data_IF_717053860313
#
_entry.id   IF_717053860313
#
_cell.length_a   1.000
_cell.length_b   1.000
_cell.length_c   1.000
_cell.angle_alpha   90.00
_cell.angle_beta   90.00
_cell.angle_gamma   90.00
#
_symmetry.space_group_name_H-M   'P 1'
#
loop_
_entity.id
_entity.type
_entity.pdbx_description
1 polymer ?
#
# COMPACT_ATOMS: atom_id res chain seq x y z
N UNK A 1 -12.90 -21.48 15.75
CA UNK A 1 -12.83 -20.77 16.78
C UNK A 1 -11.38 -20.47 16.57
N UNK A 2 -10.88 -19.59 16.01
CA UNK A 2 -9.30 -19.00 15.92
C UNK A 2 -9.70 -17.63 16.10
N UNK A 3 -9.17 -17.02 17.46
CA UNK A 3 -9.15 -16.22 17.70
C UNK A 3 -8.65 -14.97 16.64
N UNK A 4 -9.84 -13.92 16.86
CA UNK A 4 -9.36 -12.35 16.92
C UNK A 4 -8.50 -11.98 16.31
N UNK A 5 -9.45 -11.54 14.63
CA UNK A 5 -9.07 -10.55 13.96
C UNK A 5 -9.05 -9.33 14.85
N UNK A 6 -7.80 -9.28 15.68
CA UNK A 6 -7.40 -8.31 16.10
C UNK A 6 -6.40 -7.52 15.78
N UNK A 7 -6.34 -7.11 14.42
CA UNK A 7 -5.15 -5.98 13.60
C UNK A 7 -6.36 -4.61 13.72
N UNK A 8 -6.29 -3.50 14.39
CA UNK A 8 -6.96 -2.66 14.80
C UNK A 8 -7.02 -1.82 12.87
N UNK A 9 -8.34 -1.50 12.42
CA UNK A 9 -8.50 -0.31 11.51
C UNK A 9 -7.40 0.74 12.24
N UNK A 10 -6.82 1.16 11.12
CA UNK A 10 -6.49 2.75 11.44
C UNK A 10 -7.00 3.87 12.35
N UNK A 11 -6.94 3.93 13.33
CA UNK A 11 -7.61 4.47 14.25
C UNK A 11 -8.21 4.37 14.90
N UNK A 12 -7.83 2.58 15.86
CA UNK A 12 -8.27 2.37 17.29
C UNK A 12 -7.60 2.63 18.28
N UNK A 13 -7.16 1.45 19.33
CA UNK A 13 -6.75 2.31 20.37
C UNK A 13 -5.18 1.95 20.52
N UNK A 14 -4.10 2.77 19.58
CA UNK A 14 -2.91 2.66 19.51
C UNK A 14 -2.77 4.13 18.19
N UNK A 15 -1.52 4.68 18.35
CA UNK A 15 -1.09 5.56 17.32
C UNK A 15 -1.16 5.12 15.92
N UNK A 16 -1.62 5.80 15.38
CA UNK A 16 -1.20 5.14 13.55
C UNK A 16 -0.32 6.20 13.34
N UNK A 17 0.86 5.30 12.98
CA UNK A 17 1.87 5.77 12.05
C UNK A 17 2.25 5.30 10.76
N UNK A 18 2.51 6.17 10.07
CA UNK A 18 2.56 6.39 8.48
C UNK A 18 2.37 4.86 8.05
N UNK A 19 3.45 3.86 8.11
CA UNK A 19 3.39 2.60 7.65
C UNK A 19 2.38 1.98 8.35
N UNK A 20 1.73 1.99 9.34
CA UNK A 20 0.39 0.95 9.99
C UNK A 20 -1.04 1.86 8.67
N UNK A 21 -0.76 3.02 8.34
CA UNK A 21 -1.90 3.39 7.70
C UNK A 21 -1.60 3.28 6.02
N UNK A 22 -0.61 3.38 5.46
CA UNK A 22 -0.57 3.09 4.56
C UNK A 22 -0.60 1.92 3.75
N UNK A 23 -0.01 0.71 5.07
CA UNK A 23 -0.14 -0.80 4.63
C UNK A 23 -1.80 -1.11 4.82
N UNK A 24 -2.33 -0.98 5.43
CA UNK A 24 -3.59 -0.84 5.48
C UNK A 24 -4.47 -0.52 4.20
N UNK A 25 -4.16 0.59 3.88
CA UNK A 25 -4.52 1.50 2.70
C UNK A 25 -4.44 0.37 1.24
N UNK A 26 -3.04 0.21 1.49
CA UNK A 26 -2.24 -0.90 0.23
C UNK A 26 -3.78 -2.61 0.33
N UNK A 27 -3.85 -2.84 1.62
CA UNK A 27 -4.42 -4.09 1.55
C UNK A 27 -5.57 -3.58 1.22
N UNK A 28 -6.35 -2.45 1.25
CA UNK A 28 -8.15 -2.46 1.04
C UNK A 28 -7.95 -1.86 -0.63
N UNK A 29 -6.86 -1.36 -1.17
CA UNK A 29 -6.81 -1.04 -2.22
C UNK A 29 -6.65 -2.27 -3.40
N UNK A 30 -5.96 -3.77 -2.87
CA UNK A 30 -5.70 -4.85 -3.84
C UNK A 30 -6.17 -5.61 -3.35
N UNK A 31 -7.59 -5.61 -2.04
CA UNK A 31 -8.75 -6.37 -2.23
C UNK A 31 -8.68 -7.50 -0.67
N UNK A 32 -7.14 -7.31 -0.65
CA UNK A 32 -6.68 -8.42 0.87
C UNK A 32 -6.92 -8.14 1.77
N UNK A 33 -8.02 -7.10 2.25
CA UNK A 33 -8.44 -7.09 3.72
C UNK A 33 -9.42 -8.15 4.07
N UNK A 34 -9.21 -8.73 5.09
CA UNK A 34 -10.07 -9.14 5.83
C UNK A 34 -11.86 -8.64 5.43
N UNK A 35 -12.92 -9.63 5.51
CA UNK A 35 -13.86 -9.04 5.14
C UNK A 35 -14.49 -8.35 6.04
N UNK A 36 -14.84 -8.74 7.58
CA UNK A 36 -15.17 -7.55 8.84
C UNK A 36 -14.43 -6.21 8.61
N UNK A 37 -12.92 -5.80 8.57
CA UNK A 37 -12.36 -5.05 8.23
C UNK A 37 -12.91 -4.40 7.13
N UNK A 38 -12.78 -4.76 5.78
CA UNK A 38 -13.21 -3.93 4.39
C UNK A 38 -14.34 -3.19 4.99
N UNK A 39 -15.65 -3.92 5.44
CA UNK A 39 -16.57 -3.23 6.01
C UNK A 39 -16.78 -2.73 6.85
N UNK A 40 -16.13 -2.46 7.43
CA UNK A 40 -15.57 -1.41 8.53
C UNK A 40 -15.08 -0.29 8.23
N UNK A 41 -14.19 -0.12 7.39
CA UNK A 41 -14.01 0.97 6.36
C UNK A 41 -14.32 1.25 5.46
N UNK A 42 -15.26 0.75 4.84
CA UNK A 42 -16.13 1.20 3.86
C UNK A 42 -17.35 2.09 4.51
N UNK A 43 -17.61 1.60 5.52
CA UNK A 43 -18.56 2.29 6.59
C UNK A 43 -17.76 3.58 7.02
N UNK A 44 -16.86 3.92 7.37
CA UNK A 44 -16.05 5.04 7.79
C UNK A 44 -16.37 5.86 6.28
N UNK A 45 -15.82 5.53 5.24
CA UNK A 45 -16.06 6.47 3.96
C UNK A 45 -17.16 6.64 3.46
N UNK A 46 -18.15 5.98 4.14
CA UNK A 46 -19.56 6.80 3.90
C UNK A 46 -19.63 8.09 4.89
N UNK A 47 -19.11 7.92 6.03
CA UNK A 47 -19.73 8.91 6.82
C UNK A 47 -18.18 10.13 6.96
N UNK A 48 -17.33 9.97 6.21
CA UNK A 48 -16.09 10.61 6.47
C UNK A 48 -15.43 11.32 5.29
N UNK A 49 -15.94 12.65 4.97
CA UNK A 49 -15.10 13.40 3.22
C UNK A 49 -13.73 13.15 3.16
N UNK A 50 -13.24 13.46 4.35
CA UNK A 50 -12.01 13.86 4.19
C UNK A 50 -11.18 12.60 4.06
N UNK A 51 -11.47 11.50 4.81
CA UNK A 51 -11.00 9.88 4.26
C UNK A 51 -11.28 9.42 2.96
N UNK A 52 -12.52 9.89 2.18
CA UNK A 52 -12.66 9.72 0.96
C UNK A 52 -11.59 10.55 -0.32
N UNK A 53 -11.65 12.03 0.22
CA UNK A 53 -10.41 12.88 -0.26
C UNK A 53 -9.02 12.51 -0.08
N UNK A 54 -8.74 11.80 0.96
CA UNK A 54 -7.56 11.56 1.51
C UNK A 54 -6.96 10.10 0.22
N UNK A 55 -7.99 9.15 0.32
CA UNK A 55 -7.84 7.97 -0.63
C UNK A 55 -8.27 8.41 -2.06
N UNK A 56 -8.99 9.26 -2.46
CA UNK A 56 -8.33 9.61 -3.97
C UNK A 56 -7.36 9.99 -3.98
N UNK A 57 -6.30 11.32 -3.21
CA UNK A 57 -5.18 11.72 -3.28
C UNK A 57 -4.10 10.34 -3.31
N UNK A 58 -4.44 9.45 -2.63
CA UNK A 58 -3.48 8.28 -2.81
C UNK A 58 -3.53 7.74 -3.22
N UNK A 59 -4.91 6.97 -3.99
CA UNK A 59 -4.85 6.38 -5.25
C UNK A 59 -3.78 7.09 -6.74
N UNK A 60 -4.20 8.64 -6.60
CA UNK A 60 -3.24 9.36 -7.63
C UNK A 60 -2.18 9.42 -7.27
N UNK A 61 -2.14 9.37 -6.14
CA UNK A 61 0.01 8.91 -5.80
C UNK A 61 -0.02 7.93 -6.38
N UNK A 62 -0.11 6.90 -6.16
CA UNK A 62 -0.06 5.83 -6.93
C UNK A 62 0.27 5.68 -8.29
N UNK A 63 -0.83 5.84 -9.10
CA UNK A 63 -0.38 6.43 -10.42
C UNK A 63 0.50 7.12 -10.67
N UNK A 64 0.55 7.95 -10.49
CA UNK A 64 1.90 8.83 -10.80
C UNK A 64 3.24 8.58 -10.56
N UNK A 65 3.05 7.79 -9.25
CA UNK A 65 4.63 7.12 -9.10
C UNK A 65 4.95 6.01 -9.76
N UNK A 66 3.75 5.34 -10.37
CA UNK A 66 3.95 4.20 -11.25
C UNK A 66 4.24 4.94 -12.86
N UNK A 67 3.73 5.85 -12.78
CA UNK A 67 3.79 6.46 -14.46
C UNK A 67 5.65 6.82 -14.41
N UNK A 68 5.81 7.40 -13.34
CA UNK A 68 7.57 7.96 -12.69
C UNK A 68 7.99 7.00 -13.15
N UNK A 69 7.82 5.87 -12.50
CA UNK A 69 8.61 4.91 -12.38
C UNK A 69 8.97 3.82 -13.77
N UNK A 70 7.78 3.75 -14.81
CA UNK A 70 7.71 3.17 -16.53
C UNK A 70 9.42 3.02 -17.15
N UNK A 71 9.71 4.54 -16.99
CA UNK A 71 10.71 4.53 -17.71
C UNK A 71 11.79 3.52 -17.39
N UNK A 72 12.02 3.53 -16.46
CA UNK A 72 13.11 3.03 -15.42
C UNK A 72 12.85 1.54 -15.10
N UNK A 73 11.74 0.81 -15.16
CA UNK A 73 11.24 -0.20 -14.92
C UNK A 73 11.70 -0.76 -16.64
N UNK A 74 11.25 -0.05 -17.83
CA UNK A 74 11.40 -0.41 -19.04
C UNK A 74 12.66 -0.72 -19.62
N UNK A 75 14.19 0.19 -18.68
CA UNK A 75 15.31 0.60 -19.09
C UNK A 75 15.86 -0.71 -17.55
N UNK A 76 15.26 -1.30 -16.96
CA UNK A 76 15.73 -2.45 -16.31
C UNK A 76 15.56 -3.69 -16.83
N UNK A 77 14.33 -4.15 -17.60
CA UNK A 77 13.95 -5.13 -18.27
C UNK A 77 14.96 -5.48 -19.35
N UNK A 78 15.72 -4.50 -19.81
CA UNK A 78 16.81 -4.25 -21.00
C UNK A 78 18.02 -4.28 -20.39
N UNK A 79 18.34 -4.82 -19.05
CA UNK A 79 19.24 -5.13 -18.05
C UNK A 79 19.79 -6.50 -18.12
N UNK A 80 20.55 -7.45 -18.79
CA UNK A 80 21.04 -8.73 -19.05
C UNK A 80 21.02 -8.75 -16.77
N UNK A 81 20.45 -9.95 -16.57
CA UNK A 81 20.67 -10.26 -14.99
C UNK A 81 21.55 -10.82 -14.23
N UNK A 82 22.89 -11.21 -15.03
CA UNK A 82 24.36 -11.27 -14.73
C UNK A 82 24.60 -10.10 -14.35
N UNK A 83 24.81 -8.87 -15.13
CA UNK A 83 25.29 -7.50 -15.30
C UNK A 83 24.53 -6.88 -13.45
N UNK A 84 23.57 -7.04 -13.67
CA UNK A 84 22.78 -6.83 -12.06
C UNK A 84 23.51 -7.41 -11.10
N UNK A 85 23.57 -8.85 -11.14
CA UNK A 85 24.16 -9.36 -10.11
C UNK A 85 25.62 -9.04 -10.00
N UNK A 86 26.70 -9.01 -10.73
CA UNK A 86 27.55 -8.83 -10.83
C UNK A 86 27.99 -7.45 -10.07
N UNK A 87 27.01 -6.39 -10.37
CA UNK A 87 26.74 -4.38 -9.65
C UNK A 87 26.43 -4.64 -8.24
N UNK A 88 25.48 -5.70 -7.74
CA UNK A 88 25.27 -6.20 -6.41
C UNK A 88 26.19 -6.92 -5.83
N UNK A 89 27.03 -8.12 -6.35
CA UNK A 89 27.92 -8.79 -5.53
C UNK A 89 29.16 -7.83 -5.17
N UNK A 90 29.26 -6.78 -6.34
CA UNK A 90 30.29 -5.63 -5.76
C UNK A 90 30.30 -4.67 -4.97
N UNK A 91 29.38 -4.73 -4.71
CA UNK A 91 28.60 -3.24 -3.45
C UNK A 91 28.58 -3.99 -2.18
N UNK A 92 29.12 -5.39 -1.67
CA UNK A 92 29.41 -5.88 -0.27
C UNK A 92 31.41 -5.25 -0.08
#
# INVERSE_FOLDING_TARGET
MKEDDETPVPGGAGPVTCEVLIGFLLEYLEGELPAARRRAFERHLAECESCVAYLASYRETIRLAREAWEPARRAAEEIPPELARAILAARR
#
